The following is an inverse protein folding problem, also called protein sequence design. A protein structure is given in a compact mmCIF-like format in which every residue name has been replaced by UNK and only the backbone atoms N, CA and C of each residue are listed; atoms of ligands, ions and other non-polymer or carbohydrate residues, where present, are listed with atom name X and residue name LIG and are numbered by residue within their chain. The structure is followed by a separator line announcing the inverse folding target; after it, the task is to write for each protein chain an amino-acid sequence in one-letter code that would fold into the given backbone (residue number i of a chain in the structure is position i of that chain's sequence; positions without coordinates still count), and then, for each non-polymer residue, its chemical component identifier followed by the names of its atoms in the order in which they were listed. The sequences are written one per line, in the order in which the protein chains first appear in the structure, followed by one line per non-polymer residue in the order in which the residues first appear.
data_IF_726342868357
#
_entry.id   IF_726342868357
#
_cell.length_a   1.000
_cell.length_b   1.000
_cell.length_c   1.000
_cell.angle_alpha   90.00
_cell.angle_beta   90.00
_cell.angle_gamma   90.00
#
_symmetry.space_group_name_H-M   'P 1'
#
loop_
_entity.id
_entity.type
_entity.pdbx_description
1 polymer ?
#
# COMPACT_ATOMS: atom_id res chain seq x y z
N UNK A 1 -7.81 18.90 4.05
CA UNK A 1 -6.45 18.38 3.36
C UNK A 1 -7.03 17.62 1.90
N UNK A 2 -6.18 17.66 0.76
CA UNK A 2 -6.26 16.78 -0.50
C UNK A 2 -6.06 15.81 -0.57
N UNK A 3 -6.49 14.58 -1.30
CA UNK A 3 -6.50 13.23 -1.14
C UNK A 3 -5.39 13.50 -1.97
N UNK A 4 -3.93 12.41 -1.36
CA UNK A 4 -2.80 11.96 -1.59
C UNK A 4 -1.90 13.03 -0.85
N UNK A 5 -2.04 14.28 0.06
CA UNK A 5 -1.52 15.47 0.87
C UNK A 5 -0.89 14.62 2.01
N UNK A 6 0.46 14.90 1.81
CA UNK A 6 1.36 14.65 3.18
C UNK A 6 1.08 14.85 4.11
N UNK A 7 0.70 13.86 5.13
CA UNK A 7 0.00 14.21 6.34
C UNK A 7 1.21 13.92 7.60
N UNK A 8 2.35 12.80 7.18
CA UNK A 8 3.11 12.83 8.57
C UNK A 8 3.90 11.72 7.53
N UNK A 9 5.30 11.85 8.80
CA UNK A 9 6.41 11.30 8.26
C UNK A 9 7.06 10.40 9.29
N UNK A 10 7.32 8.65 9.36
CA UNK A 10 7.80 8.08 10.34
C UNK A 10 8.78 8.05 9.91
N UNK A 11 9.92 7.90 10.99
CA UNK A 11 11.17 7.60 10.53
C UNK A 11 11.86 6.80 9.71
N UNK A 12 12.34 7.14 8.21
CA UNK A 12 12.77 6.10 7.19
C UNK A 12 13.62 6.00 7.19
N UNK A 13 14.81 6.17 8.08
CA UNK A 13 16.29 5.37 8.35
C UNK A 13 16.58 4.41 8.35
N UNK A 14 15.78 3.22 8.64
CA UNK A 14 15.77 1.96 8.68
C UNK A 14 15.56 1.46 7.44
N UNK A 15 14.65 2.03 6.87
CA UNK A 15 13.80 1.45 5.52
C UNK A 15 14.64 1.76 4.57
N UNK A 16 15.76 3.20 4.26
CA UNK A 16 16.30 3.65 3.96
C UNK A 16 17.76 2.85 3.92
N UNK A 17 18.42 2.28 4.64
CA UNK A 17 19.07 1.57 5.31
C UNK A 17 19.54 0.34 4.12
N UNK A 18 18.05 -0.33 4.58
CA UNK A 18 17.50 -1.43 3.78
C UNK A 18 17.55 -1.57 2.55
N UNK A 19 17.13 -0.59 1.54
CA UNK A 19 17.20 -0.20 0.15
C UNK A 19 19.08 0.06 0.17
N UNK A 20 20.03 0.70 0.77
CA UNK A 20 21.19 0.70 0.00
C UNK A 20 21.73 -0.59 0.83
N UNK A 21 21.27 -1.58 1.20
CA UNK A 21 22.06 -2.76 1.66
C UNK A 21 21.65 -3.97 0.55
N UNK A 22 20.36 -3.87 0.20
CA UNK A 22 19.82 -4.22 -1.39
C UNK A 22 20.63 -4.03 -2.40
N UNK A 23 20.63 -2.65 -2.69
CA UNK A 23 21.16 -2.12 -3.88
C UNK A 23 22.58 -2.64 -4.02
N UNK A 24 23.53 -2.22 -2.79
CA UNK A 24 24.65 -3.22 -2.85
C UNK A 24 24.88 -4.62 -3.21
N UNK A 25 23.95 -5.38 -2.68
CA UNK A 25 23.95 -6.93 -3.39
C UNK A 25 23.86 -6.83 -4.19
N UNK A 26 22.67 -6.15 -4.99
CA UNK A 26 22.66 -6.30 -6.73
C UNK A 26 23.68 -5.70 -7.54
N UNK A 27 24.46 -4.85 -7.37
CA UNK A 27 25.68 -4.27 -7.63
C UNK A 27 26.46 -5.36 -7.87
N UNK A 28 27.09 -6.55 -6.89
CA UNK A 28 27.56 -7.20 -6.29
C UNK A 28 27.31 -8.27 -7.90
N UNK A 29 26.23 -8.62 -7.09
CA UNK A 29 25.65 -9.30 -8.33
C UNK A 29 25.99 -9.55 -9.54
N UNK A 30 25.53 -8.07 -10.24
CA UNK A 30 26.01 -7.61 -11.61
C UNK A 30 26.91 -7.93 -12.02
N UNK A 31 28.12 -7.71 -10.64
CA UNK A 31 29.49 -7.43 -11.18
C UNK A 31 29.84 -8.93 -11.29
N UNK A 32 29.02 -10.41 -10.80
CA UNK A 32 29.67 -11.29 -10.94
C UNK A 32 28.68 -11.82 -12.54
N UNK A 33 27.79 -11.45 -12.62
CA UNK A 33 27.05 -11.92 -13.84
C UNK A 33 28.17 -11.30 -14.82
N UNK A 34 28.89 -10.15 -15.10
CA UNK A 34 29.60 -9.44 -15.93
C UNK A 34 31.30 -10.77 -15.86
N UNK A 35 31.80 -10.95 -14.79
CA UNK A 35 32.23 -11.95 -14.90
C UNK A 35 31.99 -13.30 -15.46
N UNK A 36 31.25 -14.01 -15.11
CA UNK A 36 30.58 -14.72 -15.56
C UNK A 36 30.69 -14.56 -17.30
N UNK A 37 29.97 -13.62 -17.47
CA UNK A 37 29.67 -13.10 -19.19
C UNK A 37 31.31 -13.62 -20.15
N UNK A 38 32.17 -12.96 -19.16
CA UNK A 38 33.44 -12.74 -19.73
C UNK A 38 34.12 -14.12 -20.07
N UNK A 39 34.15 -15.04 -18.96
CA UNK A 39 34.51 -16.55 -18.96
C UNK A 39 33.20 -17.11 -19.78
N UNK A 40 32.48 -16.89 -19.85
CA UNK A 40 31.40 -17.64 -21.26
C UNK A 40 31.86 -17.24 -22.65
N UNK A 41 31.92 -15.98 -22.73
CA UNK A 41 32.56 -15.56 -23.94
C UNK A 41 33.75 -16.46 -24.70
N UNK A 42 34.68 -16.45 -23.08
CA UNK A 42 35.82 -16.89 -24.02
C UNK A 42 35.89 -18.31 -23.65
N UNK A 43 34.92 -19.73 -23.45
CA UNK A 43 34.13 -20.72 -23.86
C UNK A 43 34.06 -20.95 -24.84
N UNK A 44 33.23 -19.75 -25.24
CA UNK A 44 32.50 -19.74 -27.02
C UNK A 44 33.73 -19.74 -27.65
N UNK A 45 34.41 -18.63 -27.46
CA UNK A 45 35.70 -18.36 -28.82
C UNK A 45 36.52 -20.09 -28.78
N UNK A 46 37.14 -20.80 -27.62
CA UNK A 46 37.58 -21.78 -27.26
C UNK A 46 36.70 -22.94 -28.10
N UNK A 47 35.75 -23.29 -27.89
CA UNK A 47 34.56 -23.90 -28.76
C UNK A 47 34.55 -23.74 -29.97
N UNK A 48 34.54 -22.36 -30.45
CA UNK A 48 34.74 -22.03 -32.31
C UNK A 48 35.92 -22.45 -32.93
N UNK A 49 37.26 -22.43 -32.02
CA UNK A 49 38.66 -23.03 -32.10
C UNK A 49 38.51 -24.35 -32.47
N UNK A 50 37.85 -25.09 -31.67
CA UNK A 50 37.93 -26.35 -31.16
C UNK A 50 37.38 -26.68 -32.56
N UNK A 51 36.10 -26.48 -33.19
CA UNK A 51 35.27 -26.70 -34.39
C UNK A 51 36.04 -26.66 -35.43
N UNK A 52 36.73 -25.16 -35.80
CA UNK A 52 37.32 -25.31 -36.99
C UNK A 52 38.76 -26.25 -36.77
N UNK A 53 39.20 -26.45 -35.83
CA UNK A 53 40.03 -27.49 -36.08
C UNK A 53 39.88 -28.90 -35.88
N UNK A 54 38.36 -29.58 -35.65
CA UNK A 54 37.56 -30.77 -35.67
C UNK A 54 37.88 -31.26 -37.79
N UNK A 55 37.17 -30.30 -38.16
CA UNK A 55 37.18 -29.69 -39.71
C UNK A 55 38.10 -30.52 -40.34
N UNK A 56 39.51 -30.08 -40.05
CA UNK A 56 40.76 -30.42 -40.40
C UNK A 56 40.91 -31.78 -39.57
N UNK A 57 40.59 -32.51 -38.90
CA UNK A 57 40.47 -33.80 -37.97
C UNK A 57 41.86 -33.23 -36.97
N UNK A 58 42.67 -32.36 -36.84
CA UNK A 58 43.66 -31.82 -35.97
C UNK A 58 43.17 -31.81 -34.68
N UNK A 59 42.09 -32.49 -34.25
CA UNK A 59 41.63 -33.06 -32.45
C UNK A 59 40.77 -34.12 -32.35
N UNK A 60 40.69 -34.34 -31.25
CA UNK A 60 39.80 -35.45 -30.59
C UNK A 60 38.10 -35.28 -30.87
N UNK A 61 37.41 -35.89 -30.88
CA UNK A 61 35.81 -35.95 -30.32
C UNK A 61 35.67 -35.36 -28.90
N UNK A 62 36.30 -36.15 -27.90
CA UNK A 62 36.20 -35.73 -26.34
C UNK A 62 36.73 -34.49 -26.48
N UNK A 63 37.75 -34.16 -27.20
CA UNK A 63 38.34 -32.12 -27.07
C UNK A 63 36.86 -31.51 -27.94
N UNK A 64 36.22 -31.29 -28.40
CA UNK A 64 35.48 -30.82 -28.82
C UNK A 64 33.86 -31.16 -27.69
N UNK A 65 33.91 -32.71 -27.49
CA UNK A 65 32.53 -32.45 -26.48
C UNK A 65 32.76 -32.30 -25.02
N UNK A 66 34.11 -31.86 -25.05
CA UNK A 66 34.97 -31.40 -23.38
C UNK A 66 34.39 -29.61 -23.88
N UNK A 67 35.03 -29.06 -24.60
CA UNK A 67 34.79 -27.30 -24.70
C UNK A 67 33.00 -27.06 -24.83
N UNK A 68 32.20 -27.96 -25.79
CA UNK A 68 30.69 -27.92 -25.79
C UNK A 68 30.03 -28.09 -24.14
N UNK A 69 30.86 -29.17 -23.33
CA UNK A 69 30.39 -28.97 -22.12
C UNK A 69 30.24 -27.55 -21.45
N UNK A 70 31.75 -27.16 -21.29
CA UNK A 70 32.60 -25.98 -20.90
C UNK A 70 31.36 -25.10 -21.01
N UNK A 71 31.09 -24.78 -22.17
CA UNK A 71 30.33 -23.94 -22.45
C UNK A 71 28.84 -23.76 -22.02
N UNK A 72 28.29 -25.06 -21.89
CA UNK A 72 27.27 -25.26 -21.17
C UNK A 72 26.99 -24.91 -19.85
N UNK A 73 28.08 -25.10 -19.22
CA UNK A 73 28.32 -24.79 -17.73
C UNK A 73 28.08 -23.38 -17.18
N UNK A 74 29.26 -22.92 -18.24
CA UNK A 74 29.18 -21.21 -18.29
C UNK A 74 28.08 -20.44 -18.03
N UNK A 75 27.43 -21.65 -19.64
CA UNK A 75 25.82 -20.17 -19.88
C UNK A 75 25.34 -20.83 -18.43
N UNK A 76 24.67 -21.90 -17.76
CA UNK A 76 24.06 -22.10 -16.59
C UNK A 76 24.25 -21.31 -15.80
N UNK A 77 25.51 -20.94 -15.50
CA UNK A 77 26.32 -20.11 -14.14
C UNK A 77 25.37 -18.56 -14.67
N UNK A 78 25.45 -18.23 -16.02
CA UNK A 78 24.74 -17.24 -15.84
C UNK A 78 23.41 -17.11 -16.04
N UNK A 79 22.21 -18.29 -15.80
CA UNK A 79 21.25 -18.64 -15.55
C UNK A 79 20.93 -18.34 -14.06
N UNK A 80 21.90 -19.09 -13.20
CA UNK A 80 22.08 -18.79 -11.83
C UNK A 80 22.15 -17.62 -11.38
N UNK A 81 23.21 -16.84 -11.38
CA UNK A 81 23.13 -15.43 -10.97
C UNK A 81 21.87 -14.37 -11.52
N UNK A 82 21.48 -14.59 -12.52
CA UNK A 82 20.38 -13.92 -13.27
C UNK A 82 18.89 -14.22 -12.52
N UNK A 83 18.69 -15.83 -11.99
CA UNK A 83 17.87 -15.53 -10.94
C UNK A 83 18.03 -15.49 -9.85
N UNK A 84 19.30 -15.14 -9.50
CA UNK A 84 19.86 -14.54 -8.07
C UNK A 84 19.29 -13.13 -8.08
N UNK A 85 19.47 -12.13 -9.20
CA UNK A 85 19.29 -10.45 -9.50
C UNK A 85 18.24 -10.56 -9.63
N UNK A 86 17.43 -11.11 -10.18
CA UNK A 86 15.47 -11.48 -10.30
C UNK A 86 14.93 -11.67 -8.41
N UNK A 87 15.78 -12.58 -7.93
CA UNK A 87 15.13 -12.92 -6.54
C UNK A 87 15.54 -11.26 -6.00
N UNK A 88 16.62 -10.57 -6.13
CA UNK A 88 17.36 -9.62 -5.17
C UNK A 88 16.83 -8.24 -5.54
N UNK A 89 16.15 -8.52 -6.86
CA UNK A 89 15.55 -6.92 -7.35
C UNK A 89 13.85 -7.12 -6.64
N UNK A 90 13.32 -8.04 -6.37
CA UNK A 90 11.79 -8.48 -5.70
C UNK A 90 11.84 -7.85 -4.18
N UNK A 91 12.87 -8.50 -3.48
CA UNK A 91 13.39 -7.67 -2.32
C UNK A 91 13.78 -6.26 -2.37
N UNK A 92 14.44 -5.15 -3.13
CA UNK A 92 14.38 -4.33 -3.82
C UNK A 92 12.97 -3.45 -3.65
N UNK A 93 11.92 -3.86 -4.71
CA UNK A 93 10.68 -3.33 -4.43
C UNK A 93 10.19 -3.32 -3.58
N UNK A 94 10.22 -4.57 -2.58
CA UNK A 94 9.62 -4.72 -1.19
C UNK A 94 10.19 -3.55 -0.16
N UNK A 95 11.45 -3.00 -0.28
CA UNK A 95 12.03 -2.62 0.60
C UNK A 95 11.84 -1.20 0.19
N UNK A 96 11.62 -0.47 -0.93
CA UNK A 96 11.02 0.31 -1.22
C UNK A 96 9.55 0.68 -1.10
N UNK A 97 8.83 -0.53 -1.11
CA UNK A 97 7.29 -0.27 -0.54
C UNK A 97 7.36 0.42 0.23
N UNK A 98 8.11 -0.55 1.43
CA UNK A 98 8.27 -0.25 2.78
C UNK A 98 8.55 1.58 3.27
N UNK A 99 9.65 2.00 2.46
CA UNK A 99 10.07 3.30 2.60
C UNK A 99 8.63 4.58 2.14
N UNK A 100 7.81 3.68 1.25
CA UNK A 100 6.36 4.64 0.96
C UNK A 100 5.54 4.51 2.20
N UNK A 101 5.79 3.12 3.07
CA UNK A 101 4.38 3.27 4.27
C UNK A 101 5.33 4.56 5.54
N UNK A 102 6.40 4.33 5.35
CA UNK A 102 6.82 5.71 6.08
C UNK A 102 6.29 7.10 5.77
N UNK A 103 5.70 7.32 4.66
CA UNK A 103 4.84 8.71 4.52
C UNK A 103 3.21 8.57 4.74
N UNK A 104 2.75 9.05 5.33
CA UNK A 104 1.57 9.19 5.58
C UNK A 104 0.40 10.20 4.98
N UNK A 105 0.00 9.48 3.97
CA UNK A 105 -1.18 10.41 3.20
C UNK A 105 -2.02 10.64 2.97
N UNK A 106 -2.86 11.88 2.86
CA UNK A 106 -4.35 11.55 3.07
C UNK A 106 -5.43 10.53 1.94
N UNK A 107 -5.81 9.51 2.32
CA UNK A 107 -6.63 8.41 0.74
C UNK A 107 -7.72 9.04 0.36
N UNK A 108 -8.30 10.39 1.13
CA UNK A 108 -9.13 10.73 0.06
C UNK A 108 -9.03 12.36 0.85
N UNK A 109 -9.74 13.36 -0.11
CA UNK A 109 -9.92 14.62 0.40
C UNK A 109 -11.25 14.85 1.84
N UNK A 110 -10.44 16.13 2.70
CA UNK A 110 -11.41 16.07 3.95
C UNK A 110 -10.77 17.12 5.06
N UNK A 111 -11.30 17.14 5.84
CA UNK A 111 -10.91 18.00 7.05
C UNK A 111 -9.82 16.84 8.20
N UNK A 112 -8.81 16.66 9.07
CA UNK A 112 -8.59 16.64 9.97
C UNK A 112 -9.37 16.54 11.09
N UNK A 113 -9.67 15.75 11.99
CA UNK A 113 -10.76 16.16 13.12
C UNK A 113 -10.45 16.08 14.10
N UNK A 114 -9.54 15.30 14.10
CA UNK A 114 -8.58 14.71 15.41
C UNK A 114 -7.06 14.36 15.20
N UNK A 115 -5.95 14.74 15.90
CA UNK A 115 -4.15 14.32 15.42
C UNK A 115 -4.88 13.28 16.92
N UNK A 116 -4.10 12.19 16.95
CA UNK A 116 -3.96 11.52 18.35
C UNK A 116 -2.55 10.82 18.09
N UNK A 117 -1.91 10.88 18.03
CA UNK A 117 0.02 10.79 17.74
C UNK A 117 0.42 11.67 17.25
N UNK A 118 1.16 12.49 18.40
CA UNK A 118 1.78 13.85 18.20
C UNK A 118 3.32 13.89 17.13
N UNK A 119 3.64 14.83 17.17
CA UNK A 119 5.25 15.08 16.52
C UNK A 119 6.41 14.54 17.70
N UNK A 120 7.15 13.46 17.12
CA UNK A 120 8.12 13.36 17.94
C UNK A 120 7.79 12.19 18.74
N UNK A 121 6.60 11.51 18.84
CA UNK A 121 5.90 10.49 19.51
C UNK A 121 6.62 8.96 18.89
N UNK A 122 6.97 8.07 19.68
CA UNK A 122 7.01 6.64 19.30
C UNK A 122 5.98 6.00 19.02
N UNK A 123 5.66 5.39 18.15
CA UNK A 123 4.77 3.89 17.58
C UNK A 123 4.82 2.79 17.29
N UNK A 124 4.27 2.19 18.56
CA UNK A 124 4.52 0.90 18.02
C UNK A 124 3.29 0.08 17.60
N UNK A 125 3.81 -0.24 16.90
CA UNK A 125 2.62 -0.76 15.38
C UNK A 125 2.57 -2.47 15.67
N UNK A 126 3.53 -3.37 16.29
CA UNK A 126 3.47 -4.78 16.74
C UNK A 126 2.43 -5.32 16.81
N UNK A 127 1.58 -4.86 18.21
CA UNK A 127 0.48 -5.32 18.66
C UNK A 127 -0.63 -4.63 17.93
N UNK A 128 -0.96 -3.39 17.58
CA UNK A 128 -2.38 -3.03 16.80
C UNK A 128 -1.78 -1.83 16.09
N UNK A 129 -2.50 -1.56 15.31
CA UNK A 129 -1.97 -0.64 13.98
C UNK A 129 -2.30 0.99 14.88
N UNK A 130 -1.52 1.66 15.18
CA UNK A 130 -2.00 3.13 15.93
C UNK A 130 -2.73 4.43 14.74
N UNK A 131 -3.80 4.59 15.90
CA UNK A 131 -4.16 6.01 14.84
C UNK A 131 -3.12 7.18 15.11
N UNK A 132 -2.86 7.34 13.80
CA UNK A 132 -1.99 8.80 13.42
C UNK A 132 -3.12 10.06 14.30
N UNK A 133 -4.13 10.29 12.56
CA UNK A 133 -5.51 11.44 12.94
C UNK A 133 -6.65 10.52 12.17
N UNK A 134 -7.69 11.00 12.21
CA UNK A 134 -8.95 10.84 11.42
C UNK A 134 -9.17 12.10 10.89
N UNK A 135 -9.58 11.68 10.01
CA UNK A 135 -9.71 12.42 8.39
C UNK A 135 -11.42 12.41 8.44
N UNK A 136 -12.07 12.99 8.05
CA UNK A 136 -14.08 12.86 7.64
C UNK A 136 -13.86 14.19 6.49
N UNK A 137 -14.81 13.36 5.90
CA UNK A 137 -15.60 14.37 4.84
C UNK A 137 -16.61 15.04 5.62
N UNK A 138 -16.15 16.39 5.43
CA UNK A 138 -17.49 17.44 6.19
C UNK A 138 -18.61 17.93 5.05
N UNK A 139 -18.48 17.28 3.43
CA UNK A 139 -19.36 17.90 2.93
C UNK A 139 -20.97 17.71 3.05
N UNK A 140 -21.31 16.07 3.12
CA UNK A 140 -21.98 15.70 3.86
C UNK A 140 -21.92 15.24 4.97
N UNK A 141 -23.18 15.87 6.34
CA UNK A 141 -23.28 15.36 7.27
C UNK A 141 -24.35 13.58 7.49
N UNK A 142 -23.92 13.06 8.65
CA UNK A 142 -24.72 11.99 8.48
C UNK A 142 -25.60 12.11 10.41
N UNK A 143 -26.35 12.61 9.87
CA UNK A 143 -27.49 12.94 11.74
C UNK A 143 -28.09 11.28 12.16
N UNK A 144 -27.87 10.98 13.22
CA UNK A 144 -28.33 10.08 13.84
C UNK A 144 -29.97 10.69 15.11
N UNK A 145 -30.78 10.30 14.30
CA UNK A 145 -31.89 11.23 15.29
C UNK A 145 -32.60 9.34 16.15
N UNK A 146 -33.08 9.51 17.61
CA UNK A 146 -32.84 8.39 18.27
C UNK A 146 -34.84 8.71 18.10
N UNK A 147 -35.04 7.68 17.56
CA UNK A 147 -36.88 7.53 17.79
C UNK A 147 -37.15 5.94 18.25
N UNK A 148 -38.49 6.50 19.19
CA UNK A 148 -38.80 5.80 19.88
C UNK A 148 -39.43 4.61 19.26
N UNK A 149 -39.54 3.25 19.60
CA UNK A 149 -40.36 1.70 19.14
C UNK A 149 -41.59 1.99 18.67
N UNK A 150 -42.27 3.19 19.24
CA UNK A 150 -43.61 3.36 18.99
C UNK A 150 -43.72 4.33 17.43
N UNK A 151 -42.58 4.87 17.01
CA UNK A 151 -43.01 5.92 16.01
C UNK A 151 -41.79 5.16 15.12
N UNK A 152 -40.96 4.18 15.32
CA UNK A 152 -40.03 4.15 14.10
C UNK A 152 -41.15 3.08 12.91
N UNK A 153 -41.87 2.28 13.16
CA UNK A 153 -42.84 1.79 12.31
C UNK A 153 -43.31 3.17 11.35
N UNK A 154 -43.45 3.88 11.52
CA UNK A 154 -44.27 4.85 10.78
C UNK A 154 -43.39 5.59 9.72
N UNK A 155 -41.80 5.28 9.74
CA UNK A 155 -40.76 5.65 9.26
C UNK A 155 -40.51 4.82 7.91
N UNK A 156 -39.93 5.54 6.48
CA UNK A 156 -39.79 4.96 5.12
C UNK A 156 -38.25 5.81 4.85
N UNK A 157 -37.08 4.72 4.33
CA UNK A 157 -36.29 5.53 3.63
C UNK A 157 -37.15 6.19 2.48
N UNK A 158 -36.08 7.20 2.00
CA UNK A 158 -36.61 8.88 1.56
C UNK A 158 -37.41 9.72 2.05
N UNK A 159 -37.91 9.34 3.08
CA UNK A 159 -38.68 10.31 4.01
C UNK A 159 -37.46 11.80 4.13
N UNK A 160 -38.38 12.89 3.78
CA UNK A 160 -37.55 14.20 4.32
C UNK A 160 -38.29 14.48 5.41
N UNK A 161 -36.69 14.60 6.27
CA UNK A 161 -36.79 15.27 7.81
C UNK A 161 -36.38 16.54 7.86
N UNK A 162 -36.48 17.35 8.64
CA UNK A 162 -35.61 18.57 9.29
C UNK A 162 -34.98 18.65 10.14
N UNK A 163 -34.04 19.78 10.55
CA UNK A 163 -33.82 19.56 12.46
C UNK A 163 -33.13 20.90 12.45
N UNK A 164 -33.30 21.67 13.49
CA UNK A 164 -32.56 22.63 13.99
C UNK A 164 -31.38 22.78 14.53
N UNK A 165 -30.80 23.13 15.05
CA UNK A 165 -29.27 23.37 15.76
C UNK A 165 -29.84 24.40 17.05
N UNK A 166 -28.97 24.19 18.06
CA UNK A 166 -29.22 25.05 19.27
C UNK A 166 -28.56 26.50 19.10
N UNK A 167 -27.16 26.39 18.56
CA UNK A 167 -26.60 27.54 18.16
C UNK A 167 -27.38 28.57 16.90
N UNK A 168 -27.94 27.88 16.15
CA UNK A 168 -29.04 28.51 15.17
C UNK A 168 -30.14 28.45 15.16
N UNK A 169 -31.21 28.58 16.09
CA UNK A 169 -32.52 27.48 15.83
C UNK A 169 -33.69 28.37 14.74
N UNK A 170 -33.37 29.13 13.85
CA UNK A 170 -34.06 30.25 12.50
C UNK A 170 -33.95 29.10 11.07
N UNK A 171 -32.47 28.47 11.33
CA UNK A 171 -31.96 27.95 9.94
C UNK A 171 -32.49 26.66 10.09
N UNK A 172 -33.35 26.16 9.03
CA UNK A 172 -33.48 24.78 8.79
C UNK A 172 -32.88 23.87 8.10
N UNK A 173 -32.51 22.49 8.39
CA UNK A 173 -31.73 22.06 8.00
C UNK A 173 -31.99 20.79 7.17
N UNK A 174 -32.57 20.56 5.85
CA UNK A 174 -32.89 19.38 5.49
C UNK A 174 -32.28 18.42 4.52
N UNK A 175 -32.79 17.16 5.28
CA UNK A 175 -32.11 15.87 5.22
C UNK A 175 -33.24 15.13 4.73
N UNK A 176 -32.45 13.90 3.90
CA UNK A 176 -33.30 12.91 3.51
C UNK A 176 -33.24 11.62 4.32
N UNK A 177 -34.08 10.70 4.92
CA UNK A 177 -33.87 9.30 5.66
C UNK A 177 -33.36 8.48 4.91
N UNK A 178 -32.15 8.00 4.98
CA UNK A 178 -31.62 7.06 4.45
C UNK A 178 -31.94 5.88 4.52
N UNK A 179 -31.73 5.13 6.07
CA UNK A 179 -32.00 3.88 6.70
C UNK A 179 -32.42 3.94 7.97
N UNK A 180 -32.80 3.28 8.88
CA UNK A 180 -33.57 2.47 10.11
C UNK A 180 -31.89 1.57 10.67
N UNK A 181 -31.37 1.79 11.89
CA UNK A 181 -30.81 0.82 12.35
C UNK A 181 -31.03 -0.33 12.83
N UNK A 182 -31.35 -1.82 12.21
CA UNK A 182 -32.27 -2.50 12.93
C UNK A 182 -31.71 -2.90 14.33
N UNK A 183 -30.74 -2.57 14.77
CA UNK A 183 -30.52 -2.52 15.96
C UNK A 183 -30.96 -1.77 17.19
N UNK A 184 -32.17 -2.25 18.32
CA UNK A 184 -32.47 -0.88 19.30
C UNK A 184 -30.92 -0.77 19.99
N UNK A 185 -31.17 0.17 20.74
CA UNK A 185 -30.97 0.65 21.90
C UNK A 185 -31.61 1.00 22.95
N UNK A 186 -31.24 0.50 24.29
CA UNK A 186 -32.05 0.56 25.50
C UNK A 186 -31.51 1.97 26.58
N UNK A 187 -31.99 2.90 26.89
CA UNK A 187 -31.95 4.08 27.34
C UNK A 187 -33.29 4.34 28.43
N UNK A 188 -32.63 4.09 29.24
CA UNK A 188 -33.79 4.38 30.57
C UNK A 188 -34.48 3.47 30.52
N UNK A 189 -35.11 2.35 30.25
CA UNK A 189 -35.89 1.24 30.26
C UNK A 189 -36.55 1.84 29.09
N UNK A 190 -36.33 2.51 28.22
CA UNK A 190 -37.24 2.81 27.04
C UNK A 190 -36.48 2.03 25.59
N UNK A 191 -36.75 1.66 24.53
CA UNK A 191 -36.51 1.03 23.80
C UNK A 191 -36.26 2.26 22.49
N UNK A 192 -34.97 2.56 21.67
CA UNK A 192 -34.95 3.23 20.58
C UNK A 192 -34.27 2.83 19.39
N UNK A 193 -34.94 3.33 18.09
CA UNK A 193 -33.81 2.85 17.01
C UNK A 193 -32.90 4.09 16.70
N UNK A 194 -32.04 4.03 15.43
CA UNK A 194 -31.06 4.97 15.10
C UNK A 194 -32.10 5.64 13.96
N UNK A 195 -32.79 6.38 13.34
CA UNK A 195 -32.80 6.83 12.26
C UNK A 195 -31.99 7.84 11.69
N UNK A 196 -31.12 7.57 10.43
CA UNK A 196 -30.28 7.92 9.66
C UNK A 196 -30.70 8.95 8.54
N UNK A 197 -30.19 10.01 8.57
CA UNK A 197 -30.53 11.02 7.70
C UNK A 197 -29.25 11.75 6.71
N UNK A 198 -29.08 11.73 5.82
CA UNK A 198 -27.95 13.04 5.09
C UNK A 198 -28.41 14.35 4.90
N UNK A 199 -27.50 14.67 5.10
CA UNK A 199 -28.03 15.89 5.30
C UNK A 199 -26.47 17.11 4.55
N UNK A 200 -26.58 17.40 3.54
CA UNK A 200 -25.70 18.90 2.89
C UNK A 200 -25.40 19.60 3.88
N UNK A 201 -23.64 19.62 3.74
CA UNK A 201 -22.94 20.98 4.16
C UNK A 201 -22.36 21.77 3.56
N UNK A 202 -22.80 22.03 2.91
CA UNK A 202 -21.84 23.02 1.54
C UNK A 202 -20.72 23.72 2.81
N UNK A 203 -21.62 24.46 3.23
CA UNK A 203 -21.19 25.95 4.10
C UNK A 203 -20.10 25.24 5.12
N UNK A 204 -19.83 23.86 5.37
CA UNK A 204 -19.43 23.53 6.72
C UNK A 204 -19.26 24.44 7.49
N UNK A 205 -20.82 24.70 7.95
CA UNK A 205 -21.49 25.35 9.14
C UNK A 205 -21.85 23.96 10.37
N UNK A 206 -22.25 22.74 9.73
CA UNK A 206 -22.21 21.32 11.07
C UNK A 206 -20.92 21.09 11.20
N UNK A 207 -21.08 20.50 12.68
CA UNK A 207 -19.88 19.90 12.71
C UNK A 207 -20.07 18.56 13.24
N UNK A 208 -18.85 17.74 13.89
CA UNK A 208 -18.87 16.24 14.33
C UNK A 208 -19.16 16.65 15.77
#
# INVERSE_FOLDING_TARGET
VKKGQLLGVIDPEQAQNQIREVEATLMELRAQRAQAQAERNLAQVTLTRQQALAKTQAISKQDLDTAATELAVKQAQIGTIDAQIKRNQASLDTAKTNLDYTQIVAPMAGEVTQITTLQGQTVIAAQQAPNILTLADMSTMLVKAQVSEADVIHLKPGQKAWFTVLGDPQTRYEGVLKDILPTPEKVNDAIFYYARFEVPNPQGVLRL
#
